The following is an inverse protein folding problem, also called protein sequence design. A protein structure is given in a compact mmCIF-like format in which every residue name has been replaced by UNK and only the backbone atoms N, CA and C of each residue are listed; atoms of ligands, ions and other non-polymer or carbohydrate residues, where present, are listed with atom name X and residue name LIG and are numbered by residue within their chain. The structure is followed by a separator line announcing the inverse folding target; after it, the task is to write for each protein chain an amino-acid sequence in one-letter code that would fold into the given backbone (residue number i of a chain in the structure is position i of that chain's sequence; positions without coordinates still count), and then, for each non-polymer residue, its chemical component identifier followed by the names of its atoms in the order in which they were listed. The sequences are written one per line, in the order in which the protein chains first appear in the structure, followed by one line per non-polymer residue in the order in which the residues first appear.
data_IF_189558749194
#
_entry.id   IF_189558749194
#
_cell.length_a   1.000
_cell.length_b   1.000
_cell.length_c   1.000
_cell.angle_alpha   90.00
_cell.angle_beta   90.00
_cell.angle_gamma   90.00
#
_symmetry.space_group_name_H-M   'P 1'
#
loop_
_entity.id
_entity.type
_entity.pdbx_description
1 polymer ?
#
# COMPACT_ATOMS: atom_id res chain seq x y z
N UNK A 1 1.21 17.36 9.15
CA UNK A 1 1.84 17.82 8.43
C UNK A 1 1.53 18.19 7.03
N UNK A 2 1.74 18.92 6.74
CA UNK A 2 0.98 19.45 4.88
C UNK A 2 2.13 19.11 4.01
N UNK A 3 1.78 18.80 2.62
CA UNK A 3 2.95 18.33 1.98
C UNK A 3 3.94 19.54 1.39
N UNK A 4 3.70 20.74 1.86
CA UNK A 4 4.54 21.88 2.15
C UNK A 4 5.68 21.79 3.55
N UNK A 5 4.86 21.75 4.32
CA UNK A 5 5.91 21.19 5.93
C UNK A 5 6.84 20.53 5.56
N UNK A 6 6.56 19.31 4.79
CA UNK A 6 6.86 17.82 4.67
C UNK A 6 8.38 18.38 3.85
N UNK A 7 8.26 19.03 2.85
CA UNK A 7 9.02 19.07 1.90
C UNK A 7 10.37 20.77 2.83
N UNK A 8 9.40 21.40 3.12
CA UNK A 8 10.40 22.66 4.04
C UNK A 8 11.41 21.45 5.07
N UNK A 9 10.98 20.61 5.74
CA UNK A 9 11.37 20.18 6.79
C UNK A 9 12.86 18.94 6.26
N UNK A 10 12.23 18.04 5.12
CA UNK A 10 13.36 17.26 4.86
C UNK A 10 13.98 17.23 3.50
N UNK A 11 13.51 18.73 2.82
CA UNK A 11 14.39 18.72 1.18
C UNK A 11 16.24 18.84 2.09
N UNK A 12 16.26 19.66 2.76
CA UNK A 12 17.96 19.93 3.11
C UNK A 12 18.65 18.56 4.03
N UNK A 13 17.32 18.08 4.43
CA UNK A 13 18.03 16.55 5.16
C UNK A 13 18.75 15.96 4.26
N UNK A 14 17.82 15.42 3.15
CA UNK A 14 17.51 14.72 1.86
C UNK A 14 18.87 15.10 1.10
N UNK A 15 18.72 16.44 1.03
CA UNK A 15 19.97 17.13 0.28
C UNK A 15 21.58 16.98 0.51
N UNK A 16 21.62 17.08 1.82
CA UNK A 16 23.13 16.90 2.40
C UNK A 16 22.93 15.02 2.75
N UNK A 17 22.10 14.35 2.72
CA UNK A 17 22.37 12.48 3.25
C UNK A 17 21.30 11.98 1.98
N UNK A 18 21.30 11.95 0.77
CA UNK A 18 20.63 11.39 -0.15
C UNK A 18 19.86 9.89 0.70
N UNK A 19 20.98 8.93 1.43
CA UNK A 19 20.37 8.06 1.90
C UNK A 19 19.75 7.95 3.39
N UNK A 20 19.46 9.13 3.58
CA UNK A 20 18.32 9.20 4.82
C UNK A 20 17.28 8.67 4.59
N UNK A 21 16.32 8.29 5.35
CA UNK A 21 14.80 7.47 5.61
C UNK A 21 13.94 8.26 4.97
N UNK A 22 14.42 9.41 5.20
CA UNK A 22 13.26 10.88 4.84
C UNK A 22 12.83 10.93 3.38
N UNK A 23 13.74 10.24 2.56
CA UNK A 23 13.48 10.18 1.38
C UNK A 23 12.44 9.94 0.66
N UNK A 24 11.99 9.06 1.01
CA UNK A 24 10.72 8.35 0.81
C UNK A 24 9.32 9.54 1.48
N UNK A 25 9.45 9.44 2.40
CA UNK A 25 8.92 10.58 2.74
C UNK A 25 8.56 12.01 1.92
N UNK A 26 9.70 12.30 1.70
CA UNK A 26 9.91 13.42 0.84
C UNK A 26 9.35 13.51 -0.52
N UNK A 27 9.53 11.63 -1.08
CA UNK A 27 8.91 11.81 -2.64
C UNK A 27 8.16 11.55 -2.41
N UNK A 28 7.24 10.73 -1.78
CA UNK A 28 5.89 11.17 -1.32
C UNK A 28 5.51 12.51 -1.43
N UNK A 29 5.95 13.24 -0.48
CA UNK A 29 5.44 14.65 -0.35
C UNK A 29 4.82 15.21 -1.83
N UNK A 30 6.82 15.21 -2.76
CA UNK A 30 6.46 15.99 -4.23
C UNK A 30 5.45 14.89 -5.24
N UNK A 31 5.30 13.78 -5.13
CA UNK A 31 4.52 12.82 -5.84
C UNK A 31 2.80 13.55 -5.42
N UNK A 32 2.88 13.82 -4.51
CA UNK A 32 1.14 14.70 -3.85
C UNK A 32 1.39 16.07 -4.75
N UNK A 33 2.30 17.05 -4.52
CA UNK A 33 2.33 18.36 -4.45
C UNK A 33 2.21 18.56 -6.47
N UNK A 34 2.72 17.27 -6.96
CA UNK A 34 2.65 16.96 -8.43
C UNK A 34 3.81 17.18 -8.98
N UNK A 35 4.99 17.67 -8.00
CA UNK A 35 6.58 17.73 -8.91
C UNK A 35 6.73 16.56 -9.21
N UNK A 36 6.65 16.05 -10.05
CA UNK A 36 6.81 14.39 -10.06
C UNK A 36 8.94 14.51 -10.48
N UNK A 37 9.27 15.64 -10.66
CA UNK A 37 10.61 15.47 -11.81
C UNK A 37 11.65 15.56 -10.09
N UNK A 38 11.16 16.26 -8.93
CA UNK A 38 11.68 16.10 -8.07
C UNK A 38 11.71 14.87 -7.53
N UNK A 39 10.51 14.55 -7.56
CA UNK A 39 9.95 13.39 -6.64
C UNK A 39 10.69 12.16 -7.22
N UNK A 40 10.97 11.43 -8.62
CA UNK A 40 11.93 11.16 -9.34
C UNK A 40 13.28 10.79 -8.56
N UNK A 41 13.46 12.10 -9.06
CA UNK A 41 15.33 12.13 -8.41
C UNK A 41 15.57 11.91 -7.04
N UNK A 42 14.73 12.68 -6.46
CA UNK A 42 14.93 12.20 -4.59
C UNK A 42 14.65 10.41 -4.76
N UNK A 43 13.85 9.92 -4.95
CA UNK A 43 13.44 8.71 -4.59
C UNK A 43 14.65 8.14 -5.57
N UNK A 44 14.96 8.08 -6.78
CA UNK A 44 16.10 7.58 -7.12
C UNK A 44 17.38 7.29 -6.67
N UNK A 45 17.87 8.75 -6.42
CA UNK A 45 19.29 8.77 -5.44
C UNK A 45 18.23 8.04 -4.03
N UNK A 46 17.86 8.02 -3.66
CA UNK A 46 17.08 7.37 -2.30
C UNK A 46 17.30 5.92 -2.47
N UNK A 47 16.92 5.38 -3.51
CA UNK A 47 16.75 3.64 -3.69
C UNK A 47 17.98 2.88 -4.08
N UNK A 48 19.43 4.20 -4.35
CA UNK A 48 20.47 3.44 -5.02
C UNK A 48 21.20 3.34 -3.61
N UNK A 49 20.99 3.99 -2.40
CA UNK A 49 21.46 4.00 -0.99
C UNK A 49 20.75 2.94 -0.60
N UNK A 50 19.39 2.93 -0.85
CA UNK A 50 19.13 2.06 -0.08
C UNK A 50 18.05 0.80 -1.27
N UNK A 51 18.97 -0.20 -1.60
CA UNK A 51 18.50 -0.82 -2.94
C UNK A 51 17.08 -1.74 -2.38
N UNK A 52 17.47 -2.22 -0.77
CA UNK A 52 16.00 -3.35 -0.49
C UNK A 52 15.21 -2.39 0.14
N UNK A 53 14.93 -1.46 0.46
CA UNK A 53 13.80 -0.57 0.35
C UNK A 53 12.52 -0.77 -0.06
N UNK A 54 12.14 -1.31 0.21
CA UNK A 54 10.35 -1.39 -0.38
C UNK A 54 9.34 -0.86 -0.81
N UNK A 55 9.59 -0.07 0.14
CA UNK A 55 8.67 1.47 0.15
C UNK A 55 9.30 2.57 -1.09
N UNK A 56 10.35 2.60 -0.67
CA UNK A 56 10.84 3.40 -1.67
C UNK A 56 11.60 3.38 -2.87
N UNK A 57 10.80 2.08 -3.27
CA UNK A 57 11.16 1.18 -4.38
C UNK A 57 9.99 0.82 -5.16
N UNK A 58 8.72 1.18 -4.45
CA UNK A 58 7.03 1.41 -4.98
C UNK A 58 6.73 2.94 -4.81
N UNK A 59 7.62 4.02 -4.20
CA UNK A 59 6.83 5.11 -4.21
C UNK A 59 8.14 5.36 -5.66
N UNK A 60 9.31 4.95 -5.84
CA UNK A 60 9.73 5.75 -6.93
C UNK A 60 9.04 5.23 -8.31
N UNK A 61 8.44 3.79 -8.41
CA UNK A 61 7.74 3.09 -9.39
C UNK A 61 5.96 4.19 -10.03
N UNK A 62 5.52 4.26 -8.44
CA UNK A 62 4.58 5.65 -8.27
C UNK A 62 4.86 6.80 -9.46
N UNK A 63 5.51 7.37 -8.89
CA UNK A 63 6.26 8.63 -8.90
C UNK A 63 6.34 8.30 -10.92
N UNK A 64 7.28 6.99 -11.16
CA UNK A 64 7.53 7.28 -12.35
C UNK A 64 6.24 6.45 -13.54
N UNK A 65 5.27 5.97 -13.04
CA UNK A 65 3.83 5.91 -13.65
C UNK A 65 3.43 7.14 -13.87
N UNK A 66 3.20 8.11 -13.07
CA UNK A 66 2.63 9.03 -12.79
C UNK A 66 3.49 10.29 -14.53
N UNK A 67 4.84 9.99 -13.91
CA UNK A 67 5.74 10.56 -15.08
C UNK A 67 5.73 10.41 -16.14
N UNK A 68 4.78 8.55 -16.88
CA UNK A 68 4.83 8.20 -17.55
C UNK A 68 6.01 7.55 -18.66
N UNK A 69 7.09 7.20 -17.46
CA UNK A 69 7.95 6.30 -17.45
C UNK A 69 7.78 4.83 -17.29
N UNK A 70 6.88 4.16 -17.83
CA UNK A 70 6.07 2.83 -17.77
C UNK A 70 7.31 2.03 -17.00
N UNK A 71 8.14 1.81 -18.46
CA UNK A 71 9.41 0.50 -18.66
C UNK A 71 10.06 0.64 -17.14
N UNK A 72 10.53 1.90 -16.84
CA UNK A 72 11.16 1.84 -15.84
C UNK A 72 10.28 1.67 -14.59
N UNK A 73 9.15 1.73 -14.60
CA UNK A 73 7.96 1.75 -13.16
C UNK A 73 7.62 0.38 -12.92
N UNK A 74 7.75 -0.70 -13.88
CA UNK A 74 7.67 -2.18 -13.94
C UNK A 74 8.98 -2.42 -13.64
N UNK A 75 10.05 -2.25 -13.77
CA UNK A 75 11.33 -2.81 -13.28
C UNK A 75 11.46 -2.43 -11.54
N UNK A 76 11.21 -1.22 -11.21
CA UNK A 76 10.95 -1.25 -9.97
C UNK A 76 9.96 -2.01 -8.98
N UNK A 77 8.94 -2.35 -9.63
CA UNK A 77 7.84 -3.02 -9.43
C UNK A 77 8.35 -4.39 -9.14
N UNK A 78 8.84 -5.12 -10.14
CA UNK A 78 9.58 -6.19 -10.17
C UNK A 78 10.84 -6.26 -8.84
N UNK A 79 11.86 -5.00 -8.48
CA UNK A 79 12.57 -5.28 -7.66
C UNK A 79 11.90 -5.67 -6.30
N UNK A 80 10.35 -4.53 -6.21
CA UNK A 80 9.49 -5.19 -5.25
C UNK A 80 9.05 -6.33 -5.00
N UNK A 81 9.00 -7.12 -6.25
CA UNK A 81 8.26 -8.47 -6.51
C UNK A 81 9.25 -10.34 -5.82
N UNK A 82 10.51 -9.47 -6.51
CA UNK A 82 11.51 -9.83 -6.03
C UNK A 82 11.83 -9.85 -4.21
N UNK A 83 11.59 -8.94 -3.87
CA UNK A 83 11.96 -8.58 -2.32
C UNK A 83 10.71 -9.03 -1.31
N UNK A 84 9.67 -9.16 -2.07
CA UNK A 84 7.98 -9.56 -1.76
C UNK A 84 7.65 -9.69 -2.66
N UNK A 85 7.73 -11.53 -2.95
CA UNK A 85 6.79 -11.79 -4.48
C UNK A 85 5.09 -11.62 -3.61
N UNK A 86 4.34 -11.73 -2.76
CA UNK A 86 3.23 -11.21 -2.30
C UNK A 86 2.57 -9.57 -2.48
N UNK A 87 3.56 -8.58 -2.46
CA UNK A 87 3.38 -7.20 -2.36
C UNK A 87 2.23 -6.48 -3.45
N UNK A 88 0.92 -6.95 -2.34
CA UNK A 88 0.18 -6.46 -3.88
C UNK A 88 -0.35 -4.81 -4.63
N UNK A 89 0.53 -4.18 -3.68
CA UNK A 89 0.53 -2.62 -4.64
C UNK A 89 1.70 -2.60 -5.67
N UNK A 90 2.78 -3.36 -5.65
CA UNK A 90 3.54 -4.08 -6.84
C UNK A 90 3.07 -5.33 -7.87
N UNK A 91 1.95 -6.24 -7.50
CA UNK A 91 1.06 -6.97 -8.52
C UNK A 91 0.26 -5.85 -9.12
N UNK A 92 -0.87 -4.70 -8.49
CA UNK A 92 -1.33 -4.01 -9.07
C UNK A 92 -0.53 -2.98 -9.97
N UNK A 93 0.12 -2.54 -9.51
CA UNK A 93 1.43 -1.68 -10.29
C UNK A 93 1.55 -2.30 -11.46
N UNK A 94 1.82 -3.77 -11.57
CA UNK A 94 2.70 -4.42 -12.49
C UNK A 94 1.19 -4.58 -13.62
N UNK A 95 0.17 -5.03 -13.13
CA UNK A 95 -1.01 -4.92 -13.92
C UNK A 95 -1.27 -3.92 -14.50
N UNK A 96 -1.81 -2.61 -14.67
CA UNK A 96 -1.95 -1.40 -14.51
C UNK A 96 -0.82 -0.95 -15.57
N UNK A 97 0.10 -1.06 -15.49
CA UNK A 97 0.99 -0.86 -16.19
C UNK A 97 1.15 -1.49 -17.66
N UNK A 98 0.60 -2.67 -17.48
CA UNK A 98 0.67 -3.72 -18.73
C UNK A 98 -0.57 -3.47 -19.53
N UNK A 99 -1.80 -3.59 -18.65
CA UNK A 99 -3.04 -2.94 -19.44
C UNK A 99 -2.76 -1.74 -20.15
N UNK A 100 -1.99 -0.40 -19.97
CA UNK A 100 -1.85 0.37 -20.52
C UNK A 100 -0.73 0.32 -21.99
N UNK A 101 -0.18 -0.22 -21.55
CA UNK A 101 0.60 -1.17 -22.60
C UNK A 101 0.09 -1.62 -23.84
N UNK A 102 -1.26 -2.40 -23.73
CA UNK A 102 -2.17 -3.10 -24.66
C UNK A 102 -1.90 -5.16 -24.06
N UNK A 103 -0.66 -5.05 -23.31
CA UNK A 103 -0.20 -6.50 -23.03
C UNK A 103 -1.56 -6.81 -21.37
N UNK A 104 -2.72 -7.39 -23.04
CA UNK A 104 -3.60 -8.22 -21.61
C UNK A 104 -3.56 -9.28 -20.87
N UNK A 105 -2.83 -10.10 -21.61
CA UNK A 105 -2.57 -11.70 -20.89
C UNK A 105 -1.66 -11.09 -19.52
N UNK A 106 -0.78 -10.40 -19.95
CA UNK A 106 0.48 -10.12 -19.02
C UNK A 106 0.05 -9.43 -17.40
N UNK A 107 -1.01 -8.48 -17.70
CA UNK A 107 -1.92 -8.03 -16.89
C UNK A 107 -3.09 -8.59 -15.85
N UNK A 108 -3.51 -9.34 -16.66
CA UNK A 108 -4.36 -10.38 -15.84
C UNK A 108 -3.73 -11.51 -15.26
N UNK A 109 -2.63 -12.26 -15.20
CA UNK A 109 -1.55 -12.76 -14.70
C UNK A 109 -0.86 -12.17 -13.37
N UNK A 110 -0.71 -10.74 -13.67
CA UNK A 110 -0.78 -9.95 -12.53
C UNK A 110 -1.56 -10.09 -11.27
N UNK A 111 -2.78 -9.73 -11.55
CA UNK A 111 -4.01 -9.81 -10.92
C UNK A 111 -4.67 -11.38 -10.74
N UNK A 112 -4.23 -12.44 -11.34
CA UNK A 112 -4.53 -14.08 -10.55
C UNK A 112 -3.56 -13.59 -9.63
N UNK A 113 -2.16 -13.16 -9.77
CA UNK A 113 -1.34 -13.48 -8.48
C UNK A 113 -1.41 -12.72 -7.19
N UNK A 114 -2.16 -11.91 -7.52
CA UNK A 114 -2.65 -10.47 -6.50
C UNK A 114 -4.20 -11.33 -5.79
N UNK A 115 -4.87 -12.24 -6.67
CA UNK A 115 -6.13 -12.85 -5.50
C UNK A 115 -5.90 -14.04 -5.38
N UNK A 116 -4.37 -14.73 -5.51
CA UNK A 116 -4.10 -15.64 -4.86
C UNK A 116 -3.47 -15.34 -3.33
N UNK A 117 -3.30 -13.96 -3.56
CA UNK A 117 -2.31 -13.09 -2.04
C UNK A 117 -3.67 -12.62 -0.87
N UNK A 118 -4.54 -12.03 -1.44
CA UNK A 118 -5.64 -11.35 -1.30
C UNK A 118 -6.95 -11.74 -1.91
N UNK A 119 -8.34 -13.08 -1.76
CA UNK A 119 -8.61 -13.38 -2.81
C UNK A 119 -9.98 -12.48 -2.38
N UNK A 120 -10.14 -11.54 -1.42
CA UNK A 120 -10.92 -10.57 -1.06
C UNK A 120 -10.39 -9.30 -1.77
N UNK A 121 -9.84 -9.11 -2.36
CA UNK A 121 -9.41 -7.72 -3.15
C UNK A 121 -10.73 -7.40 -4.32
N UNK A 122 -11.94 -7.04 -3.78
CA UNK A 122 -12.82 -6.61 -4.55
C UNK A 122 -12.50 -5.59 -6.15
N UNK A 123 -11.48 -4.77 -5.82
CA UNK A 123 -11.12 -4.11 -7.03
C UNK A 123 -9.96 -5.07 -8.37
N UNK A 124 -9.33 -5.70 -7.65
CA UNK A 124 -8.75 -6.63 -8.57
C UNK A 124 -9.85 -7.57 -9.52
N UNK A 125 -10.89 -8.50 -8.33
CA UNK A 125 -11.80 -8.89 -9.35
C UNK A 125 -12.60 -8.07 -10.02
N UNK A 126 -13.04 -7.06 -9.56
CA UNK A 126 -13.83 -6.00 -10.53
C UNK A 126 -12.96 -6.15 -11.67
N UNK A 127 -11.93 -5.61 -11.83
CA UNK A 127 -11.15 -5.52 -13.12
C UNK A 127 -10.81 -6.59 -13.60
N UNK A 128 -11.15 -7.51 -13.36
CA UNK A 128 -10.84 -8.90 -13.82
C UNK A 128 -12.44 -9.20 -14.92
N UNK A 129 -13.20 -9.13 -14.00
CA UNK A 129 -14.77 -9.41 -14.25
C UNK A 129 -15.08 -8.25 -15.66
N UNK A 130 -14.50 -6.60 -15.13
CA UNK A 130 -14.63 -5.97 -16.46
C UNK A 130 -13.97 -6.42 -17.99
N UNK A 131 -12.90 -7.30 -18.02
CA UNK A 131 -12.26 -7.36 -18.85
C UNK A 131 -12.95 -9.73 -19.24
N UNK A 132 -14.05 -9.66 -18.89
CA UNK A 132 -14.73 -11.01 -19.00
C UNK A 132 -13.61 -12.10 -18.49
N UNK A 133 -12.62 -11.97 -17.97
CA UNK A 133 -12.16 -13.05 -16.72
C UNK A 133 -12.64 -13.12 -15.53
N UNK A 134 -13.04 -14.46 -14.98
CA UNK A 134 -13.72 -14.44 -13.64
C UNK A 134 -13.00 -15.18 -13.08
N UNK A 135 -12.44 -15.35 -11.83
CA UNK A 135 -11.26 -16.78 -11.06
C UNK A 135 -12.25 -17.19 -10.53
N UNK A 136 -12.01 -19.03 -10.88
CA UNK A 136 -12.79 -20.28 -10.56
C UNK A 136 -12.95 -20.82 -9.46
N UNK A 137 -11.98 -20.21 -8.44
CA UNK A 137 -11.39 -20.15 -6.69
C UNK A 137 -11.98 -18.80 -6.49
N UNK A 138 -12.40 -18.17 -6.44
CA UNK A 138 -12.45 -16.58 -5.82
C UNK A 138 -13.55 -16.00 -5.78
N UNK A 139 -14.41 -15.60 -4.57
CA UNK A 139 -15.69 -14.81 -5.35
C UNK A 139 -16.11 -14.02 -5.95
N UNK A 140 -17.07 -13.45 -6.58
CA UNK A 140 -17.43 -12.26 -7.03
C UNK A 140 -17.32 -11.02 -6.50
N UNK A 141 -16.61 -10.26 -7.43
CA UNK A 141 -15.89 -8.83 -6.76
C UNK A 141 -17.29 -8.13 -5.49
N UNK A 142 -18.49 -7.99 -5.74
CA UNK A 142 -19.90 -8.27 -4.79
C UNK A 142 -19.58 -8.95 -3.45
N UNK A 143 -19.19 -10.17 -3.78
CA UNK A 143 -19.16 -10.80 -2.90
C UNK A 143 -18.55 -10.77 -1.61
N UNK A 144 -16.90 -10.38 -2.62
CA UNK A 144 -15.95 -9.59 -1.95
C UNK A 144 -15.82 -8.91 -0.70
N UNK A 145 -16.68 -7.74 -1.42
CA UNK A 145 -16.87 -6.06 -0.82
C UNK A 145 -17.90 -6.62 0.16
N UNK A 146 -18.91 -7.81 0.26
CA UNK A 146 -19.79 -8.06 1.19
C UNK A 146 -18.85 -8.84 2.39
N UNK A 147 -18.32 -9.82 2.33
CA UNK A 147 -17.29 -10.46 3.59
C UNK A 147 -16.40 -9.36 3.94
N UNK A 148 -16.03 -8.69 3.54
CA UNK A 148 -15.14 -7.50 3.63
C UNK A 148 -15.57 -6.95 4.77
N UNK A 149 -17.14 -6.29 4.29
CA UNK A 149 -17.75 -5.50 5.57
C UNK A 149 -18.47 -6.09 6.38
N UNK A 150 -18.71 -7.51 6.74
CA UNK A 150 -18.93 -8.52 7.81
C UNK A 150 -17.80 -8.57 8.49
N UNK A 151 -16.73 -9.32 7.90
CA UNK A 151 -15.27 -9.03 8.73
C UNK A 151 -15.24 -7.96 9.78
N UNK A 152 -15.40 -6.83 9.09
CA UNK A 152 -15.19 -5.66 9.66
C UNK A 152 -16.04 -5.15 10.41
N UNK A 153 -17.54 -4.95 10.45
CA UNK A 153 -18.45 -5.22 11.61
C UNK A 153 -18.03 -6.25 12.79
N UNK A 154 -17.80 -7.47 12.47
CA UNK A 154 -17.46 -8.30 13.45
C UNK A 154 -16.08 -8.22 14.59
N UNK A 155 -15.39 -7.23 13.83
CA UNK A 155 -14.14 -6.67 14.68
C UNK A 155 -14.26 -5.76 15.41
N UNK A 156 -15.25 -4.65 14.36
CA UNK A 156 -15.29 -3.47 15.58
C UNK A 156 -16.53 -4.14 16.58
N UNK A 157 -17.36 -4.91 16.76
CA UNK A 157 -18.02 -5.39 17.54
C UNK A 157 -17.76 -6.54 18.65
N UNK A 158 -16.41 -6.80 18.37
CA UNK A 158 -15.10 -7.51 19.03
C UNK A 158 -14.28 -7.34 19.46
N UNK A 159 -14.07 -5.56 19.34
CA UNK A 159 -13.15 -4.86 19.97
C UNK A 159 -14.29 -3.74 21.02
N UNK A 160 -15.61 -3.57 20.83
CA UNK A 160 -16.58 -3.11 21.75
C UNK A 160 -16.41 -3.92 23.00
N UNK A 161 -16.83 -4.81 23.27
CA UNK A 161 -17.13 -6.38 23.69
C UNK A 161 -15.06 -5.95 24.33
N UNK A 162 -14.29 -6.06 24.13
CA UNK A 162 -13.32 -6.07 25.30
C UNK A 162 -12.73 -4.54 25.60
N UNK A 163 -12.91 -3.73 25.49
CA UNK A 163 -13.31 -2.29 26.22
C UNK A 163 -14.06 -2.15 27.09
N UNK A 164 -15.37 -2.79 26.92
CA UNK A 164 -16.68 -3.04 28.06
C UNK A 164 -15.89 -4.05 29.35
N UNK A 165 -15.74 -5.27 28.86
CA UNK A 165 -14.74 -5.91 29.51
C UNK A 165 -13.54 -5.82 30.59
N UNK A 166 -12.80 -4.82 29.80
CA UNK A 166 -11.50 -4.12 30.59
C UNK A 166 -12.07 -2.82 31.58
N UNK A 167 -12.77 -2.01 31.49
CA UNK A 167 -13.65 -0.96 32.04
C UNK A 167 -14.12 -1.89 33.26
N UNK A 168 -15.25 -2.81 33.14
CA UNK A 168 -15.71 -3.78 34.30
C UNK A 168 -14.49 -3.96 35.45
N UNK A 169 -13.36 -4.73 34.70
CA UNK A 169 -12.66 -5.36 35.70
C UNK A 169 -11.94 -4.11 36.17
N UNK A 170 -11.35 -2.87 35.59
CA UNK A 170 -11.10 -1.91 36.20
C UNK A 170 -11.95 -1.04 37.67
N UNK A 171 -12.81 -1.41 36.86
CA UNK A 171 -13.84 -0.63 38.39
C UNK A 171 -14.20 -2.09 39.32
N UNK A 172 -14.39 -3.01 39.15
CA UNK A 172 -14.32 -4.34 40.19
C UNK A 172 -12.67 -3.85 40.96
N UNK A 173 -11.37 -3.38 40.51
CA UNK A 173 -10.26 -3.35 41.21
C UNK A 173 -10.46 -2.54 42.10
N UNK A 174 -10.93 -1.04 41.43
CA UNK A 174 -11.22 0.00 41.99
C UNK A 174 -12.18 0.18 43.67
N UNK A 175 -13.11 -0.87 43.42
CA UNK A 175 -13.99 -0.64 44.53
C UNK A 175 -13.98 -2.02 45.36
N UNK A 176 -13.11 -2.76 45.37
CA UNK A 176 -12.23 -3.76 46.56
C UNK A 176 -11.04 -2.55 47.10
N UNK A 177 -10.16 -2.09 46.67
CA UNK A 177 -9.48 -1.25 47.57
C UNK A 177 -10.08 0.27 48.53
N UNK A 178 -11.40 0.71 47.95
CA UNK A 178 -12.24 1.58 48.75
C UNK A 178 -12.88 1.03 50.11
N UNK A 179 -12.97 -0.41 49.84
CA UNK A 179 -13.99 -1.31 51.12
C UNK A 179 -12.97 -1.58 52.13
N UNK A 180 -11.59 -1.77 52.19
CA UNK A 180 -10.46 -2.19 52.72
C UNK A 180 -9.82 -1.01 53.58
N UNK A 181 -10.45 0.18 53.61
CA UNK A 181 -9.56 1.22 54.18
C UNK A 181 -11.12 1.93 55.25
#
# INVERSE_FOLDING_TARGET
MSEEEIIQTYEPIVSQSPGSPHFARLGEAYIKSGNLRKAVNILTEGVKANPTYITGQQLLARALVRAGYLPQARERYRIVLRLDPGNSAALWGIARIEFKQGNEEEGIDALKKLILVDPLDSAALREMEKRGHESEDAPSAKEAERLTRETLEESEEGFELVEEEESEIEEAATGEAEAAT
#
